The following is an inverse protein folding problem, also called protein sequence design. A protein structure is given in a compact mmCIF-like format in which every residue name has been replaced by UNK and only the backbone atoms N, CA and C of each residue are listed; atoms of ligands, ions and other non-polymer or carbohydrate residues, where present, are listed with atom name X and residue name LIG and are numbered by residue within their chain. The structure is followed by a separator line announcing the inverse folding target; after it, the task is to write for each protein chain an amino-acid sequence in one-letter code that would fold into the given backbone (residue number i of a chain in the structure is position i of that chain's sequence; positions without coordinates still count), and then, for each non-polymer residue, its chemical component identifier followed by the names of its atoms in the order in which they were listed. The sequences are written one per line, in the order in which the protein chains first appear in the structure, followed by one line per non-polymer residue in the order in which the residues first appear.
data_IF_972299571343
#
_entry.id   IF_972299571343
#
_cell.length_a   1.000
_cell.length_b   1.000
_cell.length_c   1.000
_cell.angle_alpha   90.00
_cell.angle_beta   90.00
_cell.angle_gamma   90.00
#
_symmetry.space_group_name_H-M   'P 1'
#
loop_
_entity.id
_entity.type
_entity.pdbx_description
1 polymer ?
#
# COMPACT_ATOMS: atom_id res chain seq x y z
N UNK A 1 -44.04 38.21 31.76
CA UNK A 1 -42.75 38.15 30.62
C UNK A 1 -42.08 39.09 30.89
N UNK A 2 -41.16 39.97 31.90
CA UNK A 2 -40.68 40.84 31.50
C UNK A 2 -39.13 40.79 30.91
N UNK A 3 -39.39 41.37 29.66
CA UNK A 3 -38.41 41.81 28.68
C UNK A 3 -37.81 42.75 28.92
N UNK A 4 -36.79 43.66 29.15
CA UNK A 4 -36.50 44.31 29.96
C UNK A 4 -36.62 45.82 28.99
N UNK A 5 -37.08 46.53 28.70
CA UNK A 5 -36.03 48.09 29.25
C UNK A 5 -34.92 48.07 28.32
N UNK A 6 -35.26 48.56 26.89
CA UNK A 6 -34.89 49.68 26.21
C UNK A 6 -34.38 50.53 27.13
N UNK A 7 -33.17 51.12 26.87
CA UNK A 7 -32.49 52.41 27.18
C UNK A 7 -33.19 52.91 25.99
N UNK A 8 -33.69 54.32 26.60
CA UNK A 8 -33.60 55.81 25.21
C UNK A 8 -32.56 55.90 24.65
N UNK A 9 -32.58 55.39 23.18
CA UNK A 9 -31.18 56.01 22.48
C UNK A 9 -31.55 57.71 22.26
N UNK A 10 -30.38 57.80 22.76
CA UNK A 10 -30.32 59.49 22.93
C UNK A 10 -30.27 60.48 21.82
N UNK A 11 -31.02 61.58 21.32
CA UNK A 11 -31.42 62.39 20.49
C UNK A 11 -30.32 61.99 19.50
N UNK A 12 -30.24 62.26 18.20
CA UNK A 12 -28.90 62.77 17.64
C UNK A 12 -27.75 61.23 17.33
N UNK A 13 -28.55 60.02 18.09
CA UNK A 13 -27.45 59.07 17.91
C UNK A 13 -28.68 57.75 17.63
N UNK A 14 -27.75 56.97 16.59
CA UNK A 14 -28.66 55.78 16.04
C UNK A 14 -27.96 54.17 15.94
N UNK A 15 -28.57 53.51 15.78
CA UNK A 15 -27.60 51.80 16.03
C UNK A 15 -27.11 51.78 14.25
N UNK A 16 -26.51 50.79 14.07
CA UNK A 16 -26.29 50.96 12.77
C UNK A 16 -27.03 50.05 11.34
N UNK A 17 -27.66 49.37 12.51
CA UNK A 17 -28.69 48.20 11.72
C UNK A 17 -30.00 49.24 11.05
N UNK A 18 -30.67 50.42 11.91
CA UNK A 18 -31.58 51.37 11.56
C UNK A 18 -30.79 52.38 10.73
N UNK A 19 -29.65 53.08 11.07
CA UNK A 19 -28.95 53.86 10.13
C UNK A 19 -28.98 53.45 8.77
N UNK A 20 -28.54 52.23 8.68
CA UNK A 20 -29.33 51.28 6.96
C UNK A 20 -30.76 50.99 6.75
N UNK A 21 -31.49 50.91 7.62
CA UNK A 21 -33.01 51.18 7.17
C UNK A 21 -33.67 52.30 6.77
N UNK A 22 -32.54 53.44 7.38
CA UNK A 22 -32.94 54.98 6.98
C UNK A 22 -31.87 55.29 5.45
N UNK A 23 -31.02 54.27 4.92
CA UNK A 23 -30.34 54.27 4.09
C UNK A 23 -29.38 55.20 4.16
N UNK A 24 -28.59 55.42 5.25
CA UNK A 24 -27.49 56.44 5.71
C UNK A 24 -26.54 54.79 6.44
N UNK A 25 -25.31 55.04 5.98
CA UNK A 25 -23.84 54.55 6.69
C UNK A 25 -23.41 55.90 7.39
N UNK A 26 -23.11 55.29 8.49
CA UNK A 26 -21.78 55.77 9.24
C UNK A 26 -20.75 56.47 9.02
N UNK A 27 -20.17 57.34 9.16
CA UNK A 27 -18.49 57.77 8.40
C UNK A 27 -18.20 58.00 9.56
N UNK A 28 -17.89 58.20 11.05
CA UNK A 28 -17.55 58.09 11.66
C UNK A 28 -17.37 56.67 13.01
N UNK A 29 -16.51 56.95 14.58
CA UNK A 29 -16.21 56.02 14.53
C UNK A 29 -17.80 55.55 15.90
N UNK A 30 -18.33 54.86 16.61
CA UNK A 30 -18.68 54.56 17.89
C UNK A 30 -19.06 55.49 18.59
N UNK A 31 -19.90 56.22 19.23
CA UNK A 31 -19.45 57.37 20.45
C UNK A 31 -20.19 56.86 21.32
N UNK A 32 -20.90 56.04 22.10
CA UNK A 32 -21.41 55.25 22.57
C UNK A 32 -22.08 54.02 22.49
N UNK A 33 -22.34 52.83 23.93
CA UNK A 33 -22.23 51.59 23.54
C UNK A 33 -24.43 51.54 24.26
N UNK A 34 -24.60 50.84 23.34
CA UNK A 34 -26.42 50.38 24.18
C UNK A 34 -26.44 48.94 24.43
N UNK A 35 -27.15 49.27 25.56
CA UNK A 35 -27.34 48.39 26.03
C UNK A 35 -28.64 47.46 26.04
N UNK A 36 -29.01 46.49 25.60
CA UNK A 36 -30.75 45.66 25.36
C UNK A 36 -30.50 44.28 26.32
N UNK A 37 -31.83 44.34 26.85
CA UNK A 37 -31.79 42.73 27.18
C UNK A 37 -32.75 42.02 26.06
N UNK A 38 -32.31 40.84 25.41
CA UNK A 38 -32.88 39.73 25.02
C UNK A 38 -32.64 38.51 25.65
N UNK A 39 -33.91 37.50 25.09
CA UNK A 39 -33.80 36.11 25.76
C UNK A 39 -32.71 35.80 25.87
N UNK A 40 -31.76 35.96 25.70
CA UNK A 40 -30.32 35.45 25.79
C UNK A 40 -29.54 35.78 26.91
N UNK A 41 -29.83 37.04 27.24
CA UNK A 41 -29.16 38.03 28.36
C UNK A 41 -28.96 39.08 28.25
N UNK A 42 -28.04 40.18 28.81
CA UNK A 42 -27.81 41.73 28.09
C UNK A 42 -27.00 41.24 27.54
N UNK A 43 -27.54 42.48 25.98
CA UNK A 43 -26.65 42.04 24.93
C UNK A 43 -26.43 43.87 24.71
N UNK A 44 -25.73 44.17 23.70
CA UNK A 44 -25.25 45.60 23.66
C UNK A 44 -24.92 46.06 21.52
N UNK A 45 -24.49 46.82 21.78
CA UNK A 45 -24.47 47.38 20.36
C UNK A 45 -23.79 48.82 20.25
N UNK A 46 -23.55 49.14 19.36
CA UNK A 46 -22.55 50.70 18.91
C UNK A 46 -23.33 51.53 18.65
N UNK A 47 -23.34 52.80 18.91
CA UNK A 47 -24.51 53.87 18.53
C UNK A 47 -23.67 54.93 17.88
N UNK A 48 -24.07 55.16 16.79
CA UNK A 48 -23.16 56.34 15.97
C UNK A 48 -24.25 58.03 15.95
N UNK A 49 -23.61 58.98 15.50
CA UNK A 49 -24.08 60.55 14.99
C UNK A 49 -24.86 60.32 14.39
N UNK A 50 -26.29 60.24 14.44
CA UNK A 50 -26.84 60.79 12.88
C UNK A 50 -26.29 61.76 11.76
N UNK A 51 -25.93 63.05 12.38
CA UNK A 51 -25.04 63.88 11.56
C UNK A 51 -24.06 63.77 11.38
N UNK A 52 -22.99 62.73 11.60
CA UNK A 52 -22.11 62.00 10.98
C UNK A 52 -22.24 60.53 9.83
N UNK A 53 -23.05 60.79 9.46
CA UNK A 53 -23.91 59.77 8.19
C UNK A 53 -23.56 60.00 6.70
N UNK A 54 -23.88 59.16 5.95
CA UNK A 54 -23.63 59.81 4.25
C UNK A 54 -24.63 58.43 3.67
N UNK A 55 -25.74 59.29 2.93
CA UNK A 55 -26.63 58.42 2.13
C UNK A 55 -25.83 56.75 1.83
N UNK A 56 -26.30 55.92 1.68
CA UNK A 56 -26.13 54.53 1.52
C UNK A 56 -25.70 54.62 -0.46
N UNK A 57 -25.07 54.35 -1.01
CA UNK A 57 -24.84 53.65 -2.27
C UNK A 57 -25.74 52.51 -2.25
N UNK A 58 -26.90 52.23 -2.67
CA UNK A 58 -27.31 50.75 -2.97
C UNK A 58 -27.05 49.90 -4.17
N UNK A 59 -26.37 50.45 -5.23
CA UNK A 59 -26.20 50.19 -6.53
C UNK A 59 -24.97 49.87 -6.45
N UNK A 60 -24.07 51.06 -5.51
CA UNK A 60 -22.94 50.36 -5.66
C UNK A 60 -22.47 49.51 -5.08
N UNK A 61 -22.99 49.33 -3.57
CA UNK A 61 -23.06 48.44 -2.92
C UNK A 61 -23.25 46.75 -3.17
N UNK A 62 -24.64 46.79 -3.90
CA UNK A 62 -25.13 45.65 -5.06
C UNK A 62 -24.06 45.02 -5.76
N UNK A 63 -23.58 45.85 -6.73
CA UNK A 63 -22.22 45.45 -7.69
C UNK A 63 -21.28 45.04 -6.71
N UNK A 64 -20.48 45.73 -5.58
CA UNK A 64 -19.33 45.39 -5.11
C UNK A 64 -19.71 43.86 -4.24
N UNK A 65 -20.75 43.78 -4.03
CA UNK A 65 -21.34 42.18 -3.62
C UNK A 65 -21.12 41.40 -4.79
N UNK A 66 -21.94 41.52 -6.21
CA UNK A 66 -21.46 40.83 -6.74
C UNK A 66 -20.48 40.10 -7.43
N UNK A 67 -19.34 41.62 -7.11
CA UNK A 67 -17.52 41.41 -7.60
C UNK A 67 -17.60 40.61 -6.85
N UNK A 68 -17.25 40.60 -5.18
CA UNK A 68 -16.95 39.93 -4.42
C UNK A 68 -17.72 38.74 -4.51
N UNK A 69 -18.62 38.22 -4.78
CA UNK A 69 -19.54 36.75 -5.08
C UNK A 69 -18.91 36.00 -6.26
N UNK A 70 -18.18 36.75 -7.47
CA UNK A 70 -17.70 36.45 -8.80
C UNK A 70 -16.03 36.01 -8.49
N UNK A 71 -15.28 36.77 -7.46
CA UNK A 71 -13.91 37.08 -7.17
C UNK A 71 -13.88 35.62 -6.02
N UNK A 72 -14.75 35.45 -5.54
CA UNK A 72 -14.55 34.44 -4.99
C UNK A 72 -14.77 32.56 -5.51
N UNK A 73 -15.86 32.72 -6.16
CA UNK A 73 -15.99 31.85 -7.60
C UNK A 73 -15.18 31.68 -8.19
N UNK A 74 -14.25 32.81 -8.79
CA UNK A 74 -13.16 32.32 -9.34
C UNK A 74 -12.08 32.06 -8.61
N UNK A 75 -11.24 32.25 -7.19
CA UNK A 75 -10.55 31.82 -6.55
C UNK A 75 -10.94 30.53 -6.38
N UNK A 76 -12.01 29.88 -6.02
CA UNK A 76 -12.60 28.67 -5.76
C UNK A 76 -12.13 27.61 -6.87
N UNK A 77 -12.49 28.11 -8.63
CA UNK A 77 -12.34 27.51 -9.31
C UNK A 77 -10.58 27.58 -9.71
N UNK A 78 -9.81 27.97 -9.53
CA UNK A 78 -8.78 28.37 -9.51
C UNK A 78 -8.04 27.17 -8.46
N UNK A 79 -8.31 27.54 -7.37
CA UNK A 79 -7.91 25.88 -6.28
C UNK A 79 -8.56 24.97 -6.86
N UNK A 80 -9.33 24.76 -7.24
CA UNK A 80 -10.11 23.22 -7.95
C UNK A 80 -8.70 22.58 -9.05
N UNK A 81 -8.70 23.71 -9.83
CA UNK A 81 -7.93 23.56 -10.96
C UNK A 81 -6.61 22.87 -10.51
N UNK A 82 -5.73 24.27 -9.64
CA UNK A 82 -4.52 23.95 -9.04
C UNK A 82 -4.59 22.30 -8.79
N UNK A 83 -5.04 22.09 -7.41
CA UNK A 83 -5.46 20.65 -6.37
C UNK A 83 -5.73 19.33 -7.89
N UNK A 84 -6.45 19.97 -8.65
CA UNK A 84 -6.64 18.62 -9.79
C UNK A 84 -5.20 18.09 -10.37
N UNK A 85 -4.56 19.12 -10.91
CA UNK A 85 -3.34 19.24 -11.81
C UNK A 85 -2.20 18.79 -11.04
N UNK A 86 -2.62 18.90 -9.42
CA UNK A 86 -1.44 18.57 -7.95
C UNK A 86 -1.93 17.06 -8.18
N UNK A 87 -2.42 16.49 -7.87
CA UNK A 87 -2.88 15.55 -7.90
C UNK A 87 -2.71 14.30 -9.11
N UNK A 88 -3.17 14.91 -10.38
CA UNK A 88 -3.06 13.88 -11.57
C UNK A 88 -1.44 14.01 -11.96
N UNK A 89 -0.67 15.09 -11.14
CA UNK A 89 1.06 14.60 -11.23
C UNK A 89 1.12 13.63 -10.13
N UNK A 90 0.99 13.58 -8.67
CA UNK A 90 1.18 12.83 -7.90
C UNK A 90 0.95 11.35 -8.45
N UNK A 91 -0.18 10.97 -9.22
CA UNK A 91 -0.90 9.74 -9.87
C UNK A 91 0.09 9.53 -10.93
N UNK A 92 0.60 10.32 -12.10
CA UNK A 92 1.79 10.14 -12.75
C UNK A 92 3.29 9.31 -12.34
N UNK A 93 3.53 10.50 -11.20
CA UNK A 93 5.11 10.35 -10.15
C UNK A 93 4.64 8.41 -10.10
N UNK A 94 3.89 8.26 -8.68
CA UNK A 94 3.40 7.22 -8.57
C UNK A 94 3.43 6.00 -9.34
N UNK A 95 2.85 6.44 -10.24
CA UNK A 95 2.34 5.26 -11.33
C UNK A 95 3.75 5.39 -12.10
N UNK A 96 4.35 5.89 -12.52
CA UNK A 96 5.73 5.72 -12.93
C UNK A 96 6.68 4.90 -12.24
N UNK A 97 6.76 5.49 -10.64
CA UNK A 97 7.68 4.74 -9.88
C UNK A 97 7.12 3.10 -9.77
N UNK A 98 5.87 2.68 -9.15
CA UNK A 98 5.15 1.60 -9.43
C UNK A 98 6.16 0.63 -10.73
N UNK A 99 5.89 1.57 -12.17
CA UNK A 99 5.96 1.14 -13.57
C UNK A 99 7.57 0.22 -13.67
N UNK A 100 7.88 1.25 -12.85
CA UNK A 100 9.97 1.49 -13.05
C UNK A 100 10.05 -0.06 -11.87
N UNK A 101 9.51 -0.34 -10.50
CA UNK A 101 10.06 -1.55 -9.64
C UNK A 101 9.23 -2.32 -10.83
N UNK A 102 8.41 -2.70 -11.11
CA UNK A 102 7.73 -3.62 -12.07
C UNK A 102 8.47 -4.16 -12.68
N UNK A 103 9.44 -3.18 -13.71
CA UNK A 103 10.44 -3.41 -15.34
C UNK A 103 11.84 -4.08 -14.09
N UNK A 104 12.02 -3.70 -13.48
CA UNK A 104 12.98 -4.16 -13.02
C UNK A 104 13.15 -5.83 -12.13
N UNK A 105 11.50 -6.17 -11.81
CA UNK A 105 11.22 -7.35 -11.69
C UNK A 105 11.51 -8.34 -12.53
N UNK A 106 11.02 -7.82 -13.52
CA UNK A 106 10.68 -8.21 -14.75
C UNK A 106 12.53 -8.94 -15.45
N UNK A 107 13.08 -7.95 -15.55
CA UNK A 107 14.29 -7.74 -15.85
C UNK A 107 14.88 -8.78 -15.27
N UNK A 108 14.66 -8.90 -13.69
CA UNK A 108 15.54 -9.94 -12.82
C UNK A 108 15.06 -11.56 -13.22
N UNK A 109 13.53 -11.52 -13.67
CA UNK A 109 13.26 -13.02 -14.09
C UNK A 109 14.04 -13.32 -15.55
N UNK A 110 14.30 -12.33 -16.31
CA UNK A 110 14.82 -12.64 -17.25
C UNK A 110 16.32 -12.95 -17.11
N UNK A 111 17.18 -12.58 -16.33
CA UNK A 111 18.44 -12.56 -15.97
C UNK A 111 18.92 -13.94 -15.20
N UNK A 112 17.45 -14.85 -14.41
CA UNK A 112 17.41 -15.80 -14.05
C UNK A 112 17.37 -16.79 -15.11
N UNK A 113 16.72 -16.73 -15.54
CA UNK A 113 16.29 -17.34 -16.96
C UNK A 113 17.59 -17.67 -17.43
N UNK A 114 18.00 -16.54 -17.84
CA UNK A 114 19.65 -16.86 -18.84
C UNK A 114 20.35 -17.76 -17.89
N UNK A 115 20.73 -17.73 -16.29
CA UNK A 115 21.34 -17.74 -15.87
C UNK A 115 21.62 -19.43 -15.66
N UNK A 116 22.96 -20.39 -16.23
CA UNK A 116 23.05 -21.35 -16.29
C UNK A 116 23.26 -22.21 -15.00
N UNK A 117 23.35 -21.21 -13.83
CA UNK A 117 24.02 -22.07 -12.47
C UNK A 117 22.65 -22.03 -11.92
N UNK A 118 21.67 -21.40 -12.45
CA UNK A 118 20.32 -21.70 -11.82
C UNK A 118 19.55 -23.20 -11.33
N UNK A 119 19.56 -23.53 -10.49
CA UNK A 119 18.60 -24.27 -9.89
C UNK A 119 17.30 -23.87 -9.19
N UNK A 120 15.84 -24.47 -9.02
CA UNK A 120 14.88 -24.25 -8.38
C UNK A 120 14.79 -25.38 -7.48
N UNK A 121 14.79 -24.80 -6.32
CA UNK A 121 14.30 -25.54 -4.56
C UNK A 121 13.16 -25.54 -4.30
N UNK A 122 12.66 -26.04 -3.80
CA UNK A 122 11.38 -26.18 -2.97
C UNK A 122 11.67 -27.78 -2.07
N UNK A 123 10.83 -27.11 -0.58
CA UNK A 123 11.17 -27.87 0.64
C UNK A 123 9.66 -28.25 0.84
N UNK A 124 9.44 -29.31 1.50
CA UNK A 124 8.22 -29.48 2.57
C UNK A 124 9.24 -29.44 3.75
N UNK A 125 8.49 -29.37 4.81
CA UNK A 125 8.57 -29.21 6.45
C UNK A 125 8.09 -29.91 7.37
N UNK A 126 8.58 -30.13 8.64
CA UNK A 126 7.47 -30.66 9.24
C UNK A 126 6.98 -29.83 10.14
N UNK A 127 7.49 -28.68 9.94
CA UNK A 127 6.42 -27.40 10.53
C UNK A 127 7.04 -26.22 10.41
N UNK A 128 6.48 -24.82 10.47
CA UNK A 128 6.98 -23.63 9.85
C UNK A 128 7.78 -22.70 10.07
N UNK A 129 9.13 -23.55 11.00
CA UNK A 129 10.26 -23.33 11.68
C UNK A 129 11.51 -24.97 11.76
N UNK A 130 10.25 -26.02 11.17
CA UNK A 130 10.99 -27.22 11.22
C UNK A 130 11.58 -27.51 10.37
N UNK A 131 12.07 -29.28 10.46
CA UNK A 131 13.16 -29.92 9.16
C UNK A 131 12.47 -29.95 8.08
N UNK A 132 13.31 -30.35 7.06
CA UNK A 132 12.82 -31.14 6.06
C UNK A 132 12.68 -32.16 6.02
N UNK A 133 11.35 -32.52 4.94
CA UNK A 133 11.00 -33.41 4.98
C UNK A 133 10.45 -34.05 3.67
N UNK A 134 10.74 -33.50 2.78
CA UNK A 134 10.65 -33.72 1.41
C UNK A 134 11.64 -32.35 0.90
N UNK A 135 12.16 -32.82 -0.47
CA UNK A 135 13.27 -31.54 -1.01
C UNK A 135 12.97 -32.30 -2.86
N UNK A 136 12.66 -30.92 -3.35
CA UNK A 136 13.42 -30.81 -5.05
C UNK A 136 14.08 -30.61 -5.13
N UNK A 137 14.56 -30.51 -6.49
CA UNK A 137 15.66 -29.12 -7.14
C UNK A 137 15.78 -30.03 -8.50
N UNK A 138 15.26 -28.64 -9.13
CA UNK A 138 14.72 -29.02 -11.24
C UNK A 138 15.29 -27.77 -11.54
N UNK A 139 15.91 -28.13 -12.53
CA UNK A 139 16.07 -26.94 -13.52
C UNK A 139 15.05 -26.11 -14.16
N UNK A 140 15.61 -25.41 -14.98
CA UNK A 140 14.53 -24.53 -15.23
C UNK A 140 13.47 -24.50 -16.39
N UNK A 141 13.71 -25.86 -16.52
CA UNK A 141 12.79 -26.85 -17.89
C UNK A 141 11.48 -27.38 -16.91
N UNK A 142 12.19 -27.83 -15.70
CA UNK A 142 11.25 -28.60 -14.94
C UNK A 142 11.90 -29.73 -14.70
N UNK A 143 12.92 -30.43 -15.54
CA UNK A 143 13.37 -31.72 -14.83
C UNK A 143 13.67 -31.97 -13.76
N UNK A 144 13.70 -33.11 -13.27
CA UNK A 144 13.98 -33.22 -11.50
C UNK A 144 15.80 -33.62 -11.80
N UNK A 145 16.51 -33.21 -11.10
CA UNK A 145 17.57 -33.77 -10.73
C UNK A 145 17.84 -34.49 -9.22
N UNK A 146 16.87 -33.85 -8.65
CA UNK A 146 16.68 -34.65 -6.87
C UNK A 146 14.92 -34.38 -6.57
N UNK A 147 14.75 -35.53 -6.20
CA UNK A 147 13.36 -35.70 -5.46
C UNK A 147 13.04 -36.91 -4.70
N UNK A 148 12.95 -36.39 -3.41
CA UNK A 148 13.03 -37.26 -2.34
C UNK A 148 12.24 -36.56 -0.93
N UNK A 149 11.80 -38.04 0.06
CA UNK A 149 11.53 -37.96 0.87
C UNK A 149 12.74 -37.74 2.02
N UNK A 150 12.98 -36.97 3.35
CA UNK A 150 13.45 -37.01 3.85
C UNK A 150 13.21 -37.14 5.52
N UNK A 151 13.73 -38.47 6.22
CA UNK A 151 13.29 -38.53 7.84
C UNK A 151 14.11 -37.74 8.67
N UNK A 152 12.82 -36.65 9.30
CA UNK A 152 13.14 -36.15 9.99
C UNK A 152 13.42 -36.38 11.34
N UNK A 153 13.82 -35.80 12.34
CA UNK A 153 14.30 -36.26 13.50
C UNK A 153 13.23 -35.57 14.71
N UNK A 154 11.93 -34.88 14.34
CA UNK A 154 11.11 -34.58 15.19
C UNK A 154 10.03 -35.03 14.08
N UNK A 155 8.60 -34.97 15.08
CA UNK A 155 7.35 -35.37 14.19
C UNK A 155 6.98 -34.37 13.25
N UNK A 156 5.94 -34.77 12.18
CA UNK A 156 5.23 -33.43 12.02
C UNK A 156 4.29 -33.24 12.45
N UNK A 157 4.22 -31.45 12.40
CA UNK A 157 3.09 -30.54 13.05
C UNK A 157 1.73 -31.07 12.41
N UNK A 158 0.74 -31.32 13.39
CA UNK A 158 -0.86 -30.87 12.47
C UNK A 158 -0.96 -30.14 11.39
N UNK A 159 -0.12 -28.99 10.99
CA UNK A 159 -0.33 -28.04 10.91
C UNK A 159 0.07 -27.91 9.00
N UNK A 160 1.28 -28.78 9.07
CA UNK A 160 2.31 -29.00 7.72
C UNK A 160 1.90 -29.89 7.39
N UNK A 161 1.38 -31.08 8.18
CA UNK A 161 0.54 -32.45 8.24
C UNK A 161 -0.88 -31.72 6.98
N UNK A 162 -1.57 -30.79 7.58
CA UNK A 162 -2.74 -30.06 6.43
C UNK A 162 -2.35 -29.76 4.99
N UNK A 163 -1.03 -29.42 5.18
CA UNK A 163 -0.88 -28.76 3.83
C UNK A 163 -0.12 -29.49 2.43
N UNK A 164 0.53 -30.35 3.60
CA UNK A 164 1.55 -31.26 1.94
C UNK A 164 0.89 -32.77 2.56
N UNK A 165 0.11 -33.31 3.37
CA UNK A 165 -0.63 -34.90 3.44
C UNK A 165 0.49 -35.49 4.05
N UNK A 166 1.96 -35.66 4.04
CA UNK A 166 2.86 -36.30 4.28
C UNK A 166 2.37 -36.76 6.11
N UNK A 167 2.82 -37.77 6.24
CA UNK A 167 3.04 -38.56 7.67
C UNK A 167 4.40 -38.90 8.31
N UNK A 168 4.80 -39.36 9.47
CA UNK A 168 5.41 -39.92 9.99
C UNK A 168 5.86 -41.02 9.02
N UNK A 169 4.74 -42.07 9.34
CA UNK A 169 4.86 -43.25 8.46
C UNK A 169 5.70 -43.13 7.20
N UNK A 170 5.46 -42.30 6.83
CA UNK A 170 5.42 -41.84 5.40
C UNK A 170 6.80 -41.75 5.38
N UNK A 171 7.40 -41.21 6.05
CA UNK A 171 9.19 -40.68 6.43
C UNK A 171 10.06 -41.90 6.90
N UNK A 172 9.48 -43.03 7.88
CA UNK A 172 10.23 -44.00 8.84
C UNK A 172 11.15 -44.87 7.80
N UNK A 173 11.05 -44.82 6.24
CA UNK A 173 11.78 -45.65 5.49
C UNK A 173 12.70 -44.48 4.31
N UNK A 174 12.48 -43.48 4.75
CA UNK A 174 13.30 -42.09 3.72
C UNK A 174 14.11 -42.21 4.57
N UNK A 175 15.58 -41.71 3.88
CA UNK A 175 16.33 -41.22 3.82
C UNK A 175 16.74 -40.05 5.29
N UNK A 176 17.44 -40.12 5.74
CA UNK A 176 18.18 -39.23 6.72
C UNK A 176 18.46 -37.90 6.15
N UNK A 177 18.52 -36.65 6.26
CA UNK A 177 19.46 -35.37 6.37
C UNK A 177 20.87 -35.62 5.61
N UNK A 178 21.50 -36.01 6.58
CA UNK A 178 22.60 -36.54 6.14
C UNK A 178 22.99 -36.96 4.84
N UNK A 179 22.11 -38.18 4.35
CA UNK A 179 22.36 -39.24 3.21
C UNK A 179 21.77 -38.79 2.15
N UNK A 180 20.51 -37.34 2.00
CA UNK A 180 20.28 -36.44 1.46
C UNK A 180 21.17 -35.78 0.70
N UNK A 181 22.02 -35.17 2.11
CA UNK A 181 23.02 -34.19 1.89
C UNK A 181 24.19 -34.51 0.40
N UNK A 182 24.19 -35.98 0.90
CA UNK A 182 25.54 -36.24 -0.35
C UNK A 182 24.70 -36.47 -1.85
N UNK A 183 23.94 -37.07 -1.84
CA UNK A 183 22.77 -36.52 -3.23
C UNK A 183 22.99 -34.99 -3.80
N UNK A 184 22.70 -34.35 -2.72
CA UNK A 184 22.18 -32.55 -3.00
C UNK A 184 23.82 -32.25 -3.52
N UNK A 185 24.76 -32.36 -2.66
CA UNK A 185 26.12 -31.51 -2.89
C UNK A 185 26.38 -31.64 -4.41
N UNK A 186 26.74 -32.87 -5.13
CA UNK A 186 27.37 -32.85 -6.40
C UNK A 186 26.27 -31.79 -7.30
N UNK A 187 25.26 -31.54 -7.03
CA UNK A 187 23.77 -31.19 -7.77
C UNK A 187 24.30 -29.62 -7.55
N UNK A 188 24.36 -29.04 -6.18
CA UNK A 188 24.18 -27.63 -5.85
C UNK A 188 26.05 -27.26 -5.96
N UNK A 189 26.85 -27.78 -6.10
CA UNK A 189 27.98 -27.24 -6.34
C UNK A 189 28.05 -26.14 -7.38
N UNK A 190 28.37 -25.13 -6.79
CA UNK A 190 28.47 -23.75 -7.95
C UNK A 190 27.27 -23.51 -8.43
N UNK A 191 25.93 -23.63 -7.69
CA UNK A 191 24.80 -23.32 -8.37
C UNK A 191 24.00 -22.09 -7.49
N UNK A 192 23.13 -21.70 -7.76
CA UNK A 192 22.33 -20.84 -7.09
C UNK A 192 20.37 -21.44 -7.23
N UNK A 193 20.36 -21.37 -5.79
CA UNK A 193 18.76 -21.85 -5.47
C UNK A 193 18.00 -20.95 -5.29
N UNK A 194 17.15 -21.09 -6.72
CA UNK A 194 15.54 -19.94 -6.40
C UNK A 194 14.48 -21.23 -5.96
N UNK A 195 13.97 -20.28 -4.88
CA UNK A 195 13.03 -20.86 -4.12
C UNK A 195 11.67 -19.66 -4.25
N UNK A 196 10.60 -20.42 -4.19
CA UNK A 196 9.66 -19.44 -4.50
C UNK A 196 9.71 -18.40 -3.00
N UNK A 197 10.21 -18.80 -1.38
CA UNK A 197 10.08 -18.00 -0.52
C UNK A 197 11.20 -19.15 0.09
N UNK A 198 12.68 -18.28 -0.48
CA UNK A 198 13.71 -18.70 -0.02
C UNK A 198 14.20 -18.81 0.78
N UNK A 199 14.00 -17.48 2.12
CA UNK A 199 14.32 -17.81 3.43
C UNK A 199 13.91 -18.80 4.32
N UNK A 200 12.30 -19.11 4.53
CA UNK A 200 11.55 -20.49 4.64
C UNK A 200 12.61 -21.73 3.74
N UNK A 201 12.84 -22.17 2.85
CA UNK A 201 13.43 -23.62 2.31
C UNK A 201 15.21 -23.01 2.96
N UNK A 202 15.59 -22.18 3.23
CA UNK A 202 17.27 -21.51 3.57
C UNK A 202 17.02 -22.31 4.94
N UNK A 203 16.30 -21.58 5.98
CA UNK A 203 15.97 -21.73 7.40
C UNK A 203 15.63 -23.53 7.26
N UNK A 204 14.28 -23.91 6.63
CA UNK A 204 14.40 -25.37 7.18
C UNK A 204 15.80 -26.09 6.81
N UNK A 205 16.15 -26.17 5.59
CA UNK A 205 18.04 -26.63 5.16
C UNK A 205 18.68 -26.23 6.15
N UNK A 206 19.05 -25.08 6.98
CA UNK A 206 19.43 -24.56 7.84
C UNK A 206 19.29 -25.47 9.49
N UNK A 207 17.68 -25.44 9.89
CA UNK A 207 17.17 -26.13 10.85
C UNK A 207 17.39 -27.87 10.96
N UNK A 208 17.51 -28.58 9.81
CA UNK A 208 18.12 -29.67 9.14
C UNK A 208 19.23 -30.02 9.47
N UNK A 209 20.32 -29.11 8.78
CA UNK A 209 21.55 -29.23 9.27
C UNK A 209 21.68 -29.27 10.73
N UNK A 210 21.50 -28.27 11.48
CA UNK A 210 21.70 -28.26 13.10
C UNK A 210 20.93 -29.05 13.54
N UNK A 211 20.17 -30.03 13.28
CA UNK A 211 19.67 -31.05 14.21
C UNK A 211 20.40 -32.30 13.66
N UNK A 212 21.67 -32.24 12.75
CA UNK A 212 22.58 -33.61 12.44
C UNK A 212 23.82 -32.99 13.00
N UNK A 213 24.07 -32.07 13.31
CA UNK A 213 25.17 -31.28 13.78
C UNK A 213 26.38 -30.85 12.43
N UNK A 214 25.46 -30.98 11.56
CA UNK A 214 26.06 -30.44 10.32
C UNK A 214 26.06 -28.93 10.00
N UNK A 215 27.28 -28.42 8.83
CA UNK A 215 27.06 -26.99 8.78
C UNK A 215 27.18 -26.81 7.07
N UNK A 216 26.74 -26.25 6.14
CA UNK A 216 26.74 -26.46 4.41
C UNK A 216 26.30 -25.39 3.79
N UNK A 217 26.76 -25.27 2.66
CA UNK A 217 25.88 -23.82 1.46
C UNK A 217 24.80 -23.47 1.22
N UNK A 218 23.74 -24.62 1.67
CA UNK A 218 22.47 -24.18 1.59
C UNK A 218 21.74 -23.76 2.87
N UNK A 219 22.54 -23.79 3.85
CA UNK A 219 22.25 -22.44 5.40
C UNK A 219 22.92 -21.07 4.78
N UNK A 220 23.36 -20.44 4.06
CA UNK A 220 23.75 -19.22 3.70
C UNK A 220 22.95 -18.79 2.70
N UNK A 221 22.86 -17.72 2.79
CA UNK A 221 22.00 -16.89 2.29
C UNK A 221 22.17 -15.99 1.20
N UNK A 222 24.11 -16.40 0.37
CA UNK A 222 24.39 -15.81 -0.65
C UNK A 222 24.01 -16.37 -1.99
N UNK A 223 23.65 -18.10 -1.82
CA UNK A 223 23.41 -19.05 -2.61
C UNK A 223 21.61 -18.52 -3.15
N UNK A 224 21.11 -18.42 -2.19
CA UNK A 224 19.26 -18.45 -2.25
C UNK A 224 18.79 -16.58 -3.22
N UNK A 225 18.27 -17.33 -4.24
CA UNK A 225 17.40 -16.09 -4.39
C UNK A 225 15.75 -16.66 -4.44
N UNK A 226 14.82 -15.69 -3.98
CA UNK A 226 13.47 -15.15 -3.42
C UNK A 226 12.83 -14.82 -4.73
N UNK A 227 12.05 -15.88 -5.43
CA UNK A 227 11.16 -15.55 -6.20
C UNK A 227 9.72 -14.55 -6.06
N UNK A 228 9.06 -15.10 -4.52
CA UNK A 228 8.23 -14.18 -4.49
C UNK A 228 8.55 -12.58 -4.09
N UNK A 229 9.54 -12.43 -3.13
CA UNK A 229 10.30 -11.11 -3.44
C UNK A 229 10.33 -10.10 -4.50
N UNK A 230 10.51 -10.68 -5.40
CA UNK A 230 11.19 -10.19 -7.17
C UNK A 230 9.47 -10.35 -7.87
N UNK A 231 8.52 -11.24 -7.30
CA UNK A 231 7.66 -11.39 -8.07
C UNK A 231 6.57 -10.10 -7.37
N UNK A 232 6.38 -9.80 -6.27
CA UNK A 232 5.51 -8.85 -5.35
C UNK A 232 5.31 -7.43 -6.11
N UNK A 233 6.20 -6.85 -6.85
CA UNK A 233 5.73 -5.36 -7.40
C UNK A 233 4.80 -6.14 -8.85
N UNK A 234 5.38 -7.33 -9.28
CA UNK A 234 4.52 -7.71 -10.77
C UNK A 234 2.65 -8.46 -10.50
N UNK A 235 2.76 -8.81 -9.40
CA UNK A 235 1.43 -9.09 -8.47
C UNK A 235 0.51 -7.55 -8.03
N UNK A 236 1.23 -6.69 -8.29
CA UNK A 236 0.41 -4.92 -8.82
C UNK A 236 -0.46 -4.39 -7.64
N UNK A 237 -0.08 -5.05 -6.36
CA UNK A 237 -0.86 -5.03 -5.16
C UNK A 237 -0.28 -4.04 -3.99
N UNK A 238 -0.42 -3.38 -2.99
CA UNK A 238 0.47 -2.38 -2.37
C UNK A 238 -0.26 -2.92 -1.00
N UNK A 239 0.14 -2.97 0.06
CA UNK A 239 -0.03 -2.87 1.65
C UNK A 239 0.24 -1.74 2.41
N UNK A 240 -0.68 -1.15 2.49
CA UNK A 240 -0.50 0.40 3.72
C UNK A 240 0.32 -0.24 4.78
N UNK A 241 -0.80 -1.14 5.37
CA UNK A 241 -0.17 -1.84 6.78
C UNK A 241 1.51 -1.89 6.96
N UNK A 242 1.75 -2.46 5.98
CA UNK A 242 3.44 -3.08 5.41
C UNK A 242 4.57 -2.25 4.77
N UNK A 243 3.99 -1.06 4.47
CA UNK A 243 4.67 -0.16 3.15
C UNK A 243 5.45 -0.74 2.43
N UNK A 244 4.71 -2.04 1.91
CA UNK A 244 5.34 -2.90 0.91
C UNK A 244 4.71 -3.63 -0.16
N UNK A 245 5.04 -3.79 -1.55
CA UNK A 245 4.24 -4.62 -2.25
C UNK A 245 3.79 -6.07 -1.66
N UNK A 246 2.33 -5.75 -1.63
CA UNK A 246 2.00 -7.27 -1.21
C UNK A 246 2.79 -8.45 -2.03
N UNK A 247 2.91 -9.82 -0.99
CA UNK A 247 3.35 -10.71 -1.41
C UNK A 247 2.50 -11.97 -2.00
N UNK A 248 2.38 -12.17 -2.93
CA UNK A 248 1.27 -13.24 -3.42
C UNK A 248 1.66 -14.75 -3.13
N UNK A 249 0.90 -15.64 -2.80
CA UNK A 249 1.39 -17.58 -3.11
C UNK A 249 2.15 -17.41 -4.06
N UNK A 250 2.77 -18.56 -4.74
CA UNK A 250 3.05 -18.99 -5.64
C UNK A 250 1.73 -19.32 -6.71
N UNK A 251 0.84 -20.05 -5.87
CA UNK A 251 -0.60 -20.79 -6.27
C UNK A 251 -1.44 -19.40 -7.39
N UNK A 252 -1.48 -18.54 -6.27
CA UNK A 252 -1.91 -17.21 -6.98
C UNK A 252 -1.47 -16.48 -7.98
N UNK A 253 0.37 -16.30 -7.95
CA UNK A 253 0.75 -15.50 -8.93
C UNK A 253 1.12 -16.63 -9.95
N UNK A 254 1.41 -18.43 -9.70
CA UNK A 254 0.59 -18.96 -11.01
C UNK A 254 -0.64 -18.73 -11.83
N UNK A 255 -1.88 -18.66 -11.06
CA UNK A 255 -2.80 -18.03 -11.45
C UNK A 255 -3.02 -16.88 -11.77
N UNK A 256 -2.62 -15.68 -11.82
CA UNK A 256 -2.28 -14.21 -12.28
C UNK A 256 -1.80 -14.42 -13.83
N UNK A 257 -0.72 -15.42 -13.67
CA UNK A 257 0.33 -15.21 -14.92
C UNK A 257 -0.25 -16.28 -16.12
N UNK A 258 -1.40 -17.14 -15.76
CA UNK A 258 -1.86 -18.09 -16.56
C UNK A 258 -1.24 -19.61 -16.52
N UNK A 259 -0.18 -19.59 -15.51
CA UNK A 259 0.78 -20.83 -15.81
C UNK A 259 0.08 -21.64 -14.73
N UNK A 260 0.08 -22.95 -15.04
CA UNK A 260 -0.61 -24.17 -14.58
C UNK A 260 -0.12 -24.14 -13.30
N UNK A 261 -0.61 -24.14 -11.79
CA UNK A 261 -0.26 -24.57 -10.98
C UNK A 261 0.30 -25.67 -10.58
N UNK A 262 1.34 -25.87 -9.30
CA UNK A 262 1.71 -27.47 -8.88
C UNK A 262 0.04 -27.91 -8.78
N UNK A 263 0.14 -29.74 -9.16
CA UNK A 263 -0.56 -30.52 -8.78
C UNK A 263 -1.79 -30.61 -7.84
N UNK A 264 -2.39 -31.22 -7.73
CA UNK A 264 -3.53 -31.15 -6.22
C UNK A 264 -3.03 -31.46 -4.93
N UNK A 265 -1.77 -31.82 -4.60
CA UNK A 265 -0.58 -32.32 -3.49
C UNK A 265 0.37 -31.37 -3.75
N UNK A 266 0.58 -30.43 -2.52
CA UNK A 266 1.32 -29.40 -1.91
C UNK A 266 2.77 -30.04 -1.98
N UNK A 267 3.55 -30.67 -2.82
CA UNK A 267 4.56 -31.29 -2.96
C UNK A 267 5.82 -30.24 -2.94
N UNK A 268 7.15 -31.29 -2.98
CA UNK A 268 8.60 -30.44 -3.21
C UNK A 268 8.23 -29.99 -4.56
N UNK A 269 8.06 -31.34 -5.05
CA UNK A 269 8.81 -31.37 -6.64
C UNK A 269 7.66 -30.32 -7.97
N UNK A 270 6.17 -30.85 -7.08
CA UNK A 270 5.01 -29.91 -7.77
C UNK A 270 5.58 -28.54 -7.98
N UNK A 271 5.73 -27.88 -6.63
CA UNK A 271 6.24 -26.37 -6.51
C UNK A 271 7.29 -25.71 -7.21
N UNK A 272 8.39 -26.75 -7.20
CA UNK A 272 9.31 -26.41 -7.82
C UNK A 272 9.46 -25.88 -9.79
N UNK A 273 8.63 -27.47 -9.91
CA UNK A 273 8.22 -26.93 -11.30
C UNK A 273 6.73 -26.17 -11.36
N UNK A 274 6.39 -25.80 -10.53
CA UNK A 274 5.39 -24.65 -11.07
C UNK A 274 6.21 -23.15 -10.89
N UNK A 275 7.19 -23.35 -10.18
CA UNK A 275 7.80 -21.86 -10.07
C UNK A 275 8.68 -21.84 -11.06
N UNK A 276 9.52 -22.89 -11.57
CA UNK A 276 9.73 -23.16 -12.98
C UNK A 276 9.33 -22.50 -14.02
N UNK A 277 7.71 -22.85 -14.35
CA UNK A 277 7.09 -22.81 -15.32
C UNK A 277 6.60 -21.19 -15.15
N UNK A 278 6.78 -20.44 -13.91
CA UNK A 278 6.91 -19.12 -13.76
C UNK A 278 7.52 -17.78 -13.94
N UNK A 279 9.03 -18.89 -13.60
CA UNK A 279 10.19 -17.97 -13.92
C UNK A 279 10.07 -18.11 -15.43
N UNK A 280 9.78 -19.05 -16.34
CA UNK A 280 9.41 -19.33 -18.05
C UNK A 280 9.08 -18.21 -18.51
N UNK A 281 7.67 -18.02 -18.10
CA UNK A 281 6.73 -17.06 -18.30
C UNK A 281 7.23 -15.76 -17.73
N UNK A 282 7.87 -15.51 -16.59
CA UNK A 282 8.10 -14.09 -16.51
C UNK A 282 8.73 -13.77 -17.83
N UNK A 283 9.98 -14.46 -17.45
CA UNK A 283 11.19 -13.88 -18.61
C UNK A 283 10.65 -13.98 -19.69
N UNK A 284 9.94 -14.61 -20.25
CA UNK A 284 9.16 -14.19 -21.85
C UNK A 284 8.32 -12.95 -21.61
N UNK A 285 7.88 -12.50 -20.69
CA UNK A 285 7.02 -11.34 -20.81
C UNK A 285 7.38 -10.20 -21.22
N UNK A 286 6.58 -9.10 -22.33
CA UNK A 286 6.88 -8.06 -22.66
C UNK A 286 6.95 -7.11 -21.74
N UNK A 287 8.15 -6.23 -21.70
CA UNK A 287 8.49 -5.16 -20.54
C UNK A 287 7.32 -4.01 -20.74
N UNK A 288 5.90 -4.42 -20.70
CA UNK A 288 4.96 -3.34 -20.77
C UNK A 288 3.87 -3.61 -19.38
N UNK A 289 4.30 -2.55 -18.59
CA UNK A 289 3.72 -2.77 -16.93
C UNK A 289 2.00 -2.55 -17.31
N UNK A 290 1.58 -2.31 -16.29
CA UNK A 290 0.04 -1.84 -15.98
C UNK A 290 0.01 -0.58 -16.60
N UNK A 291 -1.07 -0.42 -17.03
CA UNK A 291 -1.33 1.39 -16.76
C UNK A 291 -2.46 2.41 -16.32
N UNK A 292 -2.59 1.62 -15.32
CA UNK A 292 -3.51 1.86 -14.44
C UNK A 292 -2.48 1.84 -12.93
N UNK A 293 -3.15 2.57 -11.57
CA UNK A 293 -2.18 2.89 -10.23
C UNK A 293 -2.45 1.17 -9.64
N UNK A 294 -1.70 0.73 -8.79
CA UNK A 294 -1.25 -0.15 -8.20
C UNK A 294 -2.86 -0.53 -7.14
N UNK A 295 -3.57 -1.67 -7.05
CA UNK A 295 -4.59 -1.83 -6.14
C UNK A 295 -3.81 -1.28 -4.22
N UNK A 296 -4.54 -0.51 -3.82
CA UNK A 296 -3.94 0.15 -2.48
C UNK A 296 -3.22 0.99 -2.44
N UNK A 297 -3.03 1.64 -3.89
CA UNK A 297 -2.39 3.16 -3.95
C UNK A 297 -2.93 4.30 -4.71
N UNK A 298 -4.08 4.08 -4.68
CA UNK A 298 -5.34 4.79 -4.44
C UNK A 298 -4.97 6.94 -4.03
N UNK A 299 -4.65 7.13 -5.24
CA UNK A 299 -4.28 9.11 -4.73
C UNK A 299 -5.73 9.70 -4.45
N UNK A 300 -5.92 10.73 -3.69
CA UNK A 300 -7.43 10.88 -2.89
C UNK A 300 -6.28 12.47 -2.52
N UNK A 301 -7.44 13.57 -2.21
CA UNK A 301 -7.33 14.91 -2.29
C UNK A 301 -7.06 14.95 -1.04
N UNK A 302 -6.70 14.11 -0.19
CA UNK A 302 -5.96 13.90 1.37
C UNK A 302 -4.12 13.75 0.85
N UNK A 303 -3.79 13.75 -0.17
CA UNK A 303 -2.78 13.66 -0.62
C UNK A 303 -2.16 14.53 -1.07
N UNK A 304 -3.00 15.55 -1.21
CA UNK A 304 -1.98 16.75 -2.05
C UNK A 304 -2.51 18.01 -0.58
N UNK A 305 -2.91 17.61 0.24
CA UNK A 305 -3.15 18.33 1.85
C UNK A 305 -4.54 19.30 1.42
N UNK A 306 -5.56 18.66 0.62
CA UNK A 306 -6.81 19.37 0.96
C UNK A 306 -7.73 18.99 1.29
N UNK A 307 -7.77 19.95 2.79
CA UNK A 307 -9.11 19.73 3.40
C UNK A 307 -10.74 20.71 3.17
N UNK A 308 -11.61 20.50 3.16
CA UNK A 308 -12.85 21.58 3.48
C UNK A 308 -12.74 22.32 4.26
N UNK A 309 -11.74 21.56 5.41
CA UNK A 309 -11.71 22.66 6.85
C UNK A 309 -11.12 23.57 6.77
N UNK A 310 -9.55 23.62 6.16
CA UNK A 310 -8.71 24.55 5.96
C UNK A 310 -9.17 25.46 5.01
N UNK A 311 -9.70 25.33 3.61
CA UNK A 311 -10.24 26.34 3.12
C UNK A 311 -11.64 26.95 3.22
N UNK A 312 -12.29 27.14 4.47
CA UNK A 312 -13.59 27.57 5.00
C UNK A 312 -14.52 28.71 4.26
N UNK A 313 -13.56 29.32 3.25
CA UNK A 313 -13.72 30.26 2.20
C UNK A 313 -14.89 29.88 1.38
N UNK A 314 -15.00 28.42 0.71
CA UNK A 314 -15.31 27.65 -0.22
C UNK A 314 -16.83 28.35 0.36
#
# INVERSE_FOLDING_TARGET
MILPVHREIPEGLNRKTDLKKLGLASTGDPLTRYEYRTRKGWEHCNLYAVAATTPIDWKANEQARKTRKAQREQHRQDLETMFSEELASLEADTLADAQQEWRKAVKRFRHWADDPRLLIVGTQTTGLTGQVVEIAVVTLDGTPLVDTLVRATVPIEPGAHRIHGLTDADLRDAPAWPEVMELLKPVLQGRLCLAYNAEFDRRACATSNAAHGMYNALSDRQYWLCAMTAYASIGWAWSDRRGEWRWTSLRNACFEQGVAPEADTHRALGGAQALARLVSKLSSMPPNPPTTLPEGMAITTENVGWTPEEHPSW
#
